data_IF_059150609582
#
_entry.id   IF_059150609582
#
_cell.length_a   1.000
_cell.length_b   1.000
_cell.length_c   1.000
_cell.angle_alpha   90.00
_cell.angle_beta   90.00
_cell.angle_gamma   90.00
#
_symmetry.space_group_name_H-M   'P 1'
#
loop_
_entity.id
_entity.type
_entity.pdbx_description
1 polymer ?
#
# COMPACT_ATOMS: atom_id res chain seq x y z
N UNK A 1 -0.83 -4.42 -3.56
CA UNK A 1 -1.14 -3.45 -2.65
C UNK A 1 -2.69 -3.48 -3.29
N UNK A 2 -3.50 -4.49 -3.73
CA UNK A 2 -4.73 -4.18 -3.52
C UNK A 2 -5.82 -4.80 -2.83
N UNK A 3 -4.80 -5.10 -1.31
CA UNK A 3 -4.90 -5.01 -0.12
C UNK A 3 -6.10 -4.27 0.56
N UNK A 4 -5.12 -3.18 0.61
CA UNK A 4 -5.26 -2.10 1.49
C UNK A 4 -6.52 -1.27 0.83
N UNK A 5 -6.25 -1.34 -0.54
CA UNK A 5 -7.94 -0.87 -1.20
C UNK A 5 -8.88 -1.84 -0.98
N UNK A 6 -9.49 -2.80 -0.82
CA UNK A 6 -10.89 -2.94 -0.28
C UNK A 6 -10.81 -2.60 1.32
N UNK A 7 -9.94 -2.97 1.62
CA UNK A 7 -10.19 -2.79 3.09
C UNK A 7 -9.43 -2.24 4.36
N UNK A 8 -9.12 -1.07 4.82
CA UNK A 8 -7.98 -0.71 5.98
C UNK A 8 -7.56 -1.80 6.32
N UNK A 9 -6.24 -1.90 7.16
CA UNK A 9 -5.78 -3.26 7.67
C UNK A 9 -4.72 -2.59 8.91
N UNK A 10 -4.63 -3.20 9.75
CA UNK A 10 -2.88 -3.19 10.47
C UNK A 10 -2.08 -3.83 9.77
N UNK A 11 -0.47 -3.53 10.42
CA UNK A 11 0.48 -4.17 10.14
C UNK A 11 0.63 -5.51 10.46
N UNK A 12 0.18 -6.13 11.89
CA UNK A 12 -0.25 -7.38 11.92
C UNK A 12 -1.22 -8.18 11.04
N UNK A 13 -2.13 -7.05 10.40
CA UNK A 13 -3.34 -8.14 9.89
C UNK A 13 -2.84 -8.52 8.21
N UNK A 14 -2.24 -7.46 7.98
CA UNK A 14 -1.14 -7.17 6.39
C UNK A 14 -0.31 -8.48 6.57
N UNK A 15 0.68 -8.77 7.53
CA UNK A 15 1.51 -9.75 7.97
C UNK A 15 0.63 -11.35 8.08
N UNK A 16 -0.05 -11.44 8.55
CA UNK A 16 -0.76 -12.42 8.33
C UNK A 16 -1.18 -12.92 7.15
N UNK A 17 -2.21 -11.85 6.11
CA UNK A 17 -3.00 -12.07 4.82
C UNK A 17 -1.30 -12.27 3.92
N UNK A 18 -0.42 -11.84 4.46
CA UNK A 18 0.57 -11.79 3.13
C UNK A 18 1.60 -12.91 3.62
N UNK A 19 1.82 -13.18 4.59
CA UNK A 19 2.61 -14.79 5.51
C UNK A 19 3.91 -14.05 5.45
N UNK A 20 4.14 -12.75 5.96
CA UNK A 20 5.24 -12.53 6.17
C UNK A 20 5.42 -11.42 7.75
N UNK A 21 6.70 -11.72 8.01
CA UNK A 21 7.39 -11.20 9.11
C UNK A 21 6.33 -9.66 9.53
N UNK A 22 5.69 -9.47 10.70
CA UNK A 22 5.21 -7.99 10.54
C UNK A 22 6.68 -6.89 10.83
N UNK A 23 7.44 -7.32 11.55
CA UNK A 23 8.62 -6.32 11.27
C UNK A 23 8.82 -5.69 9.56
N UNK A 24 9.24 -6.50 9.02
CA UNK A 24 8.99 -6.28 7.39
C UNK A 24 7.81 -5.44 7.15
N UNK A 25 6.83 -5.27 7.12
CA UNK A 25 5.53 -5.00 7.37
C UNK A 25 5.88 -4.05 7.84
N UNK A 26 6.05 -3.60 9.02
CA UNK A 26 5.98 -2.05 9.42
C UNK A 26 7.03 -1.41 8.98
N UNK A 27 7.94 -1.91 8.58
CA UNK A 27 9.14 -1.13 7.18
C UNK A 27 8.36 -0.55 5.96
N UNK A 28 8.28 -1.32 5.26
CA UNK A 28 7.14 -0.56 4.30
C UNK A 28 5.84 0.23 4.18
N UNK A 29 5.28 0.36 5.03
CA UNK A 29 4.33 1.13 5.91
C UNK A 29 4.60 2.29 6.03
N UNK A 30 5.77 2.27 7.14
CA UNK A 30 6.75 3.51 6.98
C UNK A 30 7.34 4.44 5.77
N UNK A 31 7.57 3.67 4.74
CA UNK A 31 8.37 4.28 3.40
C UNK A 31 6.80 4.77 2.64
N UNK A 32 5.78 3.95 2.58
CA UNK A 32 4.76 4.35 2.18
C UNK A 32 3.86 5.35 2.70
N UNK A 33 3.53 5.57 4.00
CA UNK A 33 3.00 6.60 4.52
C UNK A 33 4.22 8.23 4.47
N UNK A 34 5.25 7.64 4.17
CA UNK A 34 6.40 8.68 4.09
C UNK A 34 6.14 9.38 2.80
N UNK A 35 5.35 8.45 1.87
CA UNK A 35 5.57 8.73 0.55
C UNK A 35 4.16 8.94 -0.04
N UNK A 36 2.74 9.36 1.31
CA UNK A 36 1.87 9.51 1.34
C UNK A 36 1.02 8.89 0.40
N UNK A 37 1.30 7.74 0.25
CA UNK A 37 0.17 6.70 -0.25
C UNK A 37 -0.24 6.10 0.68
N UNK A 38 -0.59 5.65 1.63
CA UNK A 38 -1.25 5.24 2.36
C UNK A 38 -1.36 6.06 3.85
N UNK A 39 -2.87 6.43 4.62
CA UNK A 39 -2.55 6.95 5.96
C UNK A 39 -3.05 6.07 6.71
N UNK A 40 -3.15 6.42 8.51
CA UNK A 40 -3.56 5.72 9.64
C UNK A 40 -5.00 6.32 9.50
N UNK A 41 -6.20 5.29 8.95
CA UNK A 41 -7.34 6.17 9.20
C UNK A 41 -7.85 6.02 10.40
N UNK A 42 -7.41 4.74 11.78
CA UNK A 42 -7.67 4.22 12.51
C UNK A 42 -6.56 3.98 13.54
N UNK A 43 -6.71 4.48 15.00
CA UNK A 43 -6.04 3.63 15.65
C UNK A 43 -6.99 2.58 17.15
N UNK A 44 -6.73 1.81 16.51
CA UNK A 44 -7.71 0.68 17.41
C UNK A 44 -6.40 -0.52 18.92
N UNK A 45 -7.46 -0.97 19.67
CA UNK A 45 -6.67 -1.43 21.00
C UNK A 45 -6.62 -3.15 20.48
N UNK A 46 -5.44 -3.65 20.41
CA UNK A 46 -5.33 -4.95 20.80
C UNK A 46 -4.72 -5.95 21.79
N UNK A 47 -5.18 -6.55 22.26
CA UNK A 47 -4.41 -7.42 23.47
C UNK A 47 -3.23 -6.05 24.59
N UNK A 48 -4.07 -5.03 24.67
CA UNK A 48 -3.72 -3.65 25.42
C UNK A 48 -3.05 -2.62 24.71
N UNK A 49 -2.13 -3.35 23.78
CA UNK A 49 -1.32 -2.36 22.72
C UNK A 49 -2.08 -1.67 21.54
N UNK A 50 -1.67 -0.61 21.58
CA UNK A 50 -2.76 0.06 20.34
C UNK A 50 -2.10 0.28 18.93
N UNK A 51 -2.53 -0.50 18.20
CA UNK A 51 -2.70 -0.84 16.64
C UNK A 51 -2.89 0.05 15.22
N UNK A 52 -2.14 0.86 14.72
CA UNK A 52 -2.57 1.70 13.65
C UNK A 52 -3.09 0.95 12.38
N UNK A 53 -4.24 1.02 12.38
CA UNK A 53 -4.72 0.63 10.72
C UNK A 53 -4.78 1.67 9.59
N UNK A 54 -4.30 0.71 8.59
CA UNK A 54 -3.50 2.08 7.33
C UNK A 54 -4.95 1.79 6.24
N UNK A 55 -5.08 2.56 5.31
CA UNK A 55 -5.88 2.82 4.24
C UNK A 55 -4.75 3.28 3.23
N UNK A 56 -5.13 3.33 2.19
CA UNK A 56 -5.18 3.95 1.06
C UNK A 56 -5.47 5.30 1.01
N UNK A 57 -4.54 6.57 0.78
CA UNK A 57 -5.25 8.09 0.52
C UNK A 57 -6.05 7.67 -0.48
N UNK A 58 -7.16 8.60 -0.08
CA UNK A 58 -8.34 8.94 -1.29
C UNK A 58 -8.10 9.53 -2.20
N UNK A 59 -6.72 10.84 -1.89
CA UNK A 59 -6.65 11.32 -3.33
C UNK A 59 -5.30 10.75 -4.25
N UNK A 60 -5.48 9.35 -3.81
CA UNK A 60 -4.73 8.32 -4.92
C UNK A 60 -5.75 7.66 -5.64
N UNK A 61 -6.70 7.59 -5.35
CA UNK A 61 -8.06 6.94 -5.79
C UNK A 61 -8.68 7.75 -7.03
N UNK A 62 -8.31 8.42 -8.09
CA UNK A 62 -8.92 9.25 -9.00
C UNK A 62 -9.87 8.12 -9.92
N UNK A 63 -11.11 8.80 -9.80
CA UNK A 63 -11.51 7.74 -10.90
C UNK A 63 -11.31 8.20 -12.12
N UNK A 64 -11.82 8.00 -13.51
CA UNK A 64 -11.33 8.81 -14.83
C UNK A 64 -11.94 9.71 -14.76
N UNK A 65 -12.78 10.59 -14.58
CA UNK A 65 -13.46 11.79 -14.73
C UNK A 65 -11.91 12.23 -13.75
N UNK A 66 -11.80 12.40 -12.59
CA UNK A 66 -10.83 12.83 -11.65
C UNK A 66 -9.16 12.87 -12.26
N UNK A 67 -9.28 11.83 -13.40
CA UNK A 67 -7.56 11.14 -13.99
C UNK A 67 -7.74 12.38 -14.97
N UNK A 68 -9.03 12.46 -15.56
CA UNK A 68 -8.88 13.53 -16.55
C UNK A 68 -8.33 14.63 -16.68
N UNK A 69 -9.00 15.35 -15.07
CA UNK A 69 -8.80 16.31 -14.61
C UNK A 69 -7.86 16.79 -14.30
N UNK A 70 -6.91 15.81 -13.55
CA UNK A 70 -5.66 15.52 -13.06
C UNK A 70 -4.42 16.76 -13.83
N UNK A 71 -3.49 17.51 -13.27
CA UNK A 71 -2.77 17.86 -13.85
C UNK A 71 -1.72 16.64 -14.01
N UNK A 72 -1.18 17.09 -15.56
CA UNK A 72 -0.24 16.30 -16.26
C UNK A 72 0.93 16.09 -14.89
N UNK A 73 1.36 16.51 -14.64
CA UNK A 73 2.70 16.04 -12.95
C UNK A 73 1.74 15.45 -12.22
N UNK A 74 0.51 15.57 -11.94
CA UNK A 74 0.09 14.67 -11.03
C UNK A 74 -0.28 13.04 -11.40
N UNK A 75 -0.87 12.99 -13.09
CA UNK A 75 -0.95 11.90 -13.88
C UNK A 75 0.23 11.46 -13.56
N UNK A 76 1.44 11.89 -14.33
CA UNK A 76 2.89 11.25 -13.83
C UNK A 76 3.22 10.62 -12.48
N UNK A 77 2.75 11.39 -12.13
CA UNK A 77 3.29 10.81 -10.39
C UNK A 77 2.05 9.59 -9.53
N UNK A 78 1.38 9.58 -10.39
CA UNK A 78 0.31 8.38 -10.21
C UNK A 78 0.54 7.05 -11.66
N UNK A 79 0.78 7.58 -12.49
CA UNK A 79 1.50 6.42 -13.38
C UNK A 79 2.92 5.74 -13.29
N UNK A 80 3.51 6.91 -12.50
CA UNK A 80 5.14 6.25 -12.30
C UNK A 80 4.52 5.07 -10.77
N UNK A 81 4.17 5.98 -9.80
CA UNK A 81 3.48 4.76 -9.18
C UNK A 81 3.16 3.42 -8.71
N UNK A 82 1.92 3.35 -9.58
CA UNK A 82 1.61 2.16 -10.46
C UNK A 82 2.77 1.59 -11.00
N UNK A 83 3.24 1.97 -11.90
CA UNK A 83 4.68 0.91 -12.30
C UNK A 83 5.65 0.23 -11.25
N UNK A 84 5.87 1.28 -10.23
CA UNK A 84 6.82 0.91 -9.14
C UNK A 84 6.22 -0.48 -8.55
N UNK A 85 5.00 0.17 -8.56
CA UNK A 85 4.03 -0.98 -7.51
C UNK A 85 4.06 -2.85 -7.94
N UNK A 86 3.58 -2.29 -9.86
CA UNK A 86 3.46 -3.59 -10.60
C UNK A 86 5.04 -4.19 -10.88
N UNK A 87 5.74 -3.32 -11.48
CA UNK A 87 7.40 -3.88 -11.27
C UNK A 87 7.72 -4.92 -9.97
N UNK A 88 7.75 -4.06 -8.43
CA UNK A 88 7.61 -4.47 -7.30
C UNK A 88 6.79 -5.90 -6.81
N UNK A 89 5.89 -5.87 -7.45
CA UNK A 89 4.97 -7.73 -7.74
C UNK A 89 5.72 -8.28 -8.52
N UNK A 90 6.42 -7.95 -9.46
CA UNK A 90 6.68 -8.61 -10.63
C UNK A 90 8.10 -9.31 -10.34
N UNK A 91 8.58 -8.39 -10.09
CA UNK A 91 9.98 -8.90 -9.25
C UNK A 91 10.23 -9.44 -8.30
N UNK A 92 9.20 -9.75 -7.25
CA UNK A 92 9.12 -10.72 -6.21
C UNK A 92 8.17 -11.70 -6.72
N UNK A 93 7.57 -11.81 -7.56
CA UNK A 93 7.01 -13.42 -8.45
C UNK A 93 8.35 -13.90 -8.97
N UNK A 94 9.46 -13.03 -9.46
CA UNK A 94 10.37 -13.45 -10.52
C UNK A 94 11.39 -14.32 -9.01
N UNK A 95 11.36 -13.97 -7.90
CA UNK A 95 12.14 -14.03 -7.16
C UNK A 95 11.92 -15.49 -6.33
N UNK A 96 10.25 -15.52 -5.89
CA UNK A 96 9.46 -16.83 -5.11
C UNK A 96 9.10 -17.87 -6.38
N UNK A 97 9.27 -17.68 -7.48
CA UNK A 97 8.78 -18.49 -8.38
C UNK A 97 10.02 -18.69 -9.57
N UNK A 98 11.16 -18.87 -9.12
CA UNK A 98 12.57 -19.45 -9.94
C UNK A 98 11.84 -20.55 -10.59
N UNK A 99 11.96 -20.57 -11.88
CA UNK A 99 11.16 -21.40 -12.87
C UNK A 99 12.13 -22.07 -13.25
N UNK A 100 11.94 -23.62 -12.97
CA UNK A 100 13.13 -24.42 -13.33
C UNK A 100 13.84 -24.54 -14.29
#
# INVERSE_FOLDING_TARGET
MALLSDRPMSANELAEQVEINPSAIRRHLREMRAAETIEVVEVRRRRGTAEQVYGVCADFILSEAERAEASPDTRRRLDGYVLKVALGEALRSLVSNPTP
#
